data_IF_958054889226
#
_entry.id   IF_958054889226
#
_cell.length_a   1.000
_cell.length_b   1.000
_cell.length_c   1.000
_cell.angle_alpha   90.00
_cell.angle_beta   90.00
_cell.angle_gamma   90.00
#
_symmetry.space_group_name_H-M   'P 1'
#
loop_
_entity.id
_entity.type
_entity.pdbx_description
1 polymer ?
#
# COMPACT_ATOMS: atom_id res chain seq x y z
N UNK A 1 27.03 36.78 -11.82
CA UNK A 1 26.38 35.59 -11.66
C UNK A 1 25.30 35.20 -11.23
N UNK A 2 24.44 34.54 -11.75
CA UNK A 2 23.29 34.91 -11.55
C UNK A 2 22.45 33.84 -10.95
N UNK A 3 22.12 33.77 -9.39
CA UNK A 3 21.84 32.63 -8.62
C UNK A 3 20.70 32.41 -8.21
N UNK A 4 19.92 32.04 -9.83
CA UNK A 4 18.47 31.67 -10.18
C UNK A 4 17.87 30.08 -9.73
N UNK A 5 19.17 29.57 -9.57
CA UNK A 5 19.35 28.19 -9.40
C UNK A 5 18.16 27.42 -8.79
N UNK A 6 18.22 27.91 -7.32
CA UNK A 6 17.31 27.55 -6.61
C UNK A 6 15.49 27.98 -7.15
N UNK A 7 15.27 28.32 -7.79
CA UNK A 7 13.95 29.22 -8.44
C UNK A 7 13.92 28.27 -9.77
N UNK A 8 14.30 27.81 -10.45
CA UNK A 8 14.66 27.34 -11.05
C UNK A 8 14.68 25.36 -11.24
N UNK A 9 15.54 25.35 -9.90
CA UNK A 9 15.88 24.02 -9.83
C UNK A 9 14.28 23.82 -8.48
N UNK A 10 13.99 24.50 -8.39
CA UNK A 10 12.32 23.89 -7.18
C UNK A 10 11.47 23.05 -8.04
N UNK A 11 11.89 21.38 -7.68
CA UNK A 11 11.23 20.74 -8.18
C UNK A 11 9.41 20.30 -7.28
N UNK A 12 8.48 20.84 -8.19
CA UNK A 12 7.24 20.96 -7.63
C UNK A 12 6.62 19.64 -7.61
N UNK A 13 7.22 18.31 -7.67
CA UNK A 13 6.73 17.07 -7.95
C UNK A 13 6.34 16.84 -7.27
N UNK A 14 4.50 16.33 -6.63
CA UNK A 14 4.28 15.38 -5.23
C UNK A 14 5.31 14.71 -5.01
N UNK A 15 5.65 14.62 -3.62
CA UNK A 15 7.09 13.94 -2.74
C UNK A 15 6.28 12.86 -1.98
N UNK A 16 6.95 11.49 -1.85
CA UNK A 16 6.37 10.21 -1.35
C UNK A 16 6.86 10.44 0.05
N UNK A 17 5.89 10.30 1.06
CA UNK A 17 6.39 10.31 2.67
C UNK A 17 7.03 8.47 2.72
N UNK A 18 8.30 8.58 3.08
CA UNK A 18 8.62 7.62 3.18
C UNK A 18 9.20 7.01 4.73
N UNK A 19 9.55 6.03 5.36
CA UNK A 19 10.17 5.85 6.76
C UNK A 19 11.34 4.67 6.62
N UNK A 20 12.63 5.18 7.45
CA UNK A 20 13.73 4.17 6.94
C UNK A 20 13.76 3.66 8.35
N UNK A 21 14.26 2.47 8.81
CA UNK A 21 14.44 1.73 9.67
C UNK A 21 16.31 1.60 9.71
N UNK A 22 16.46 1.66 11.29
CA UNK A 22 18.02 2.03 11.43
C UNK A 22 18.37 0.15 11.24
N UNK A 23 20.08 -0.05 10.81
CA UNK A 23 20.32 -1.27 10.55
C UNK A 23 20.33 -1.88 11.92
N UNK A 24 20.56 -0.99 12.57
CA UNK A 24 21.01 -1.82 14.45
C UNK A 24 19.83 -2.25 15.45
N UNK A 25 18.33 -2.39 14.44
CA UNK A 25 17.64 -3.27 15.51
C UNK A 25 17.25 -1.45 16.15
N UNK A 26 17.37 -0.66 16.49
CA UNK A 26 17.33 0.31 17.54
C UNK A 26 15.72 0.67 17.88
N UNK A 27 14.89 0.30 16.64
CA UNK A 27 13.46 0.57 16.34
C UNK A 27 13.25 2.38 16.08
N UNK A 28 14.43 2.95 15.74
CA UNK A 28 14.85 4.52 15.80
C UNK A 28 14.32 4.53 14.14
N UNK A 29 13.20 5.21 13.78
CA UNK A 29 12.49 5.58 12.46
C UNK A 29 13.31 7.25 11.88
N UNK A 30 13.91 7.00 11.00
CA UNK A 30 14.36 8.07 10.58
C UNK A 30 13.27 8.65 8.81
N UNK A 31 12.35 9.43 9.08
CA UNK A 31 10.90 9.78 7.96
C UNK A 31 11.83 11.04 6.76
N UNK A 32 11.49 10.57 5.60
CA UNK A 32 11.95 11.36 4.59
C UNK A 32 11.10 11.25 3.30
N UNK A 33 11.72 11.68 2.52
CA UNK A 33 10.70 11.98 1.01
C UNK A 33 11.11 11.82 -0.12
N UNK A 34 11.01 11.12 -0.71
CA UNK A 34 11.41 10.36 -2.31
C UNK A 34 10.47 11.37 -3.10
N UNK A 35 10.93 11.08 -4.59
CA UNK A 35 10.20 11.42 -5.66
C UNK A 35 9.58 10.17 -5.80
N UNK A 36 8.38 10.11 -6.70
CA UNK A 36 7.66 9.46 -7.26
C UNK A 36 8.36 8.31 -8.15
N UNK A 37 8.98 9.15 -8.75
CA UNK A 37 9.73 8.28 -9.59
C UNK A 37 10.63 7.41 -9.69
N UNK A 38 11.68 7.47 -8.26
CA UNK A 38 12.54 6.94 -7.20
C UNK A 38 12.05 6.03 -6.63
N UNK A 39 10.71 6.16 -6.42
CA UNK A 39 9.47 5.63 -5.26
C UNK A 39 9.84 3.71 -5.46
N UNK A 40 10.14 3.57 -6.86
CA UNK A 40 10.02 2.34 -7.36
C UNK A 40 11.05 1.44 -6.41
N UNK A 41 12.31 1.91 -6.47
CA UNK A 41 12.99 1.62 -5.91
C UNK A 41 13.26 1.76 -4.24
N UNK A 42 14.02 0.63 -3.33
CA UNK A 42 14.34 0.67 -2.15
C UNK A 42 15.73 1.59 -1.64
N UNK A 43 15.14 3.02 -0.82
CA UNK A 43 15.97 3.69 -0.33
C UNK A 43 16.96 3.30 1.22
N UNK A 44 18.27 3.64 0.77
CA UNK A 44 19.39 3.15 1.89
C UNK A 44 19.93 4.61 2.07
N UNK A 45 20.03 5.06 3.50
CA UNK A 45 20.88 6.45 3.65
C UNK A 45 21.76 5.99 5.22
N UNK A 46 22.69 6.29 5.02
CA UNK A 46 23.57 6.54 6.23
C UNK A 46 23.17 7.79 6.60
N UNK A 47 22.63 7.40 8.19
CA UNK A 47 22.76 9.04 9.15
C UNK A 47 22.97 8.54 10.41
N UNK A 48 22.73 9.42 11.16
CA UNK A 48 23.23 9.14 12.55
C UNK A 48 21.84 9.00 13.35
N UNK A 49 22.19 7.67 14.50
CA UNK A 49 21.19 6.72 14.71
C UNK A 49 21.63 7.63 16.55
N UNK A 50 20.32 8.14 17.46
CA UNK A 50 20.46 8.19 18.74
C UNK A 50 20.45 7.83 19.78
N UNK A 51 19.74 6.02 19.46
CA UNK A 51 19.74 5.66 20.44
C UNK A 51 21.32 4.31 20.24
N UNK A 52 21.99 4.87 19.19
CA UNK A 52 23.46 3.75 19.09
C UNK A 52 24.28 5.07 19.13
N UNK A 53 24.23 5.66 19.05
CA UNK A 53 24.89 7.44 19.24
C UNK A 53 26.34 6.75 18.07
N UNK A 54 26.13 6.40 17.21
CA UNK A 54 26.37 6.55 15.82
C UNK A 54 25.86 6.60 14.46
N UNK A 55 26.29 7.05 13.31
CA UNK A 55 26.37 6.89 12.02
C UNK A 55 25.82 5.61 11.41
N UNK A 56 24.14 5.04 11.27
CA UNK A 56 24.96 3.05 10.87
C UNK A 56 23.54 3.80 9.49
N UNK A 57 23.24 2.54 8.47
CA UNK A 57 22.61 2.89 7.55
C UNK A 57 21.51 2.48 7.57
N UNK A 58 20.46 3.09 7.20
CA UNK A 58 19.22 3.08 7.16
C UNK A 58 18.12 2.58 6.26
N UNK A 59 17.29 1.83 5.94
CA UNK A 59 16.72 0.88 5.09
C UNK A 59 15.13 1.16 4.91
N UNK A 60 14.78 1.74 3.49
CA UNK A 60 12.94 1.66 3.69
C UNK A 60 12.58 0.75 4.37
N UNK A 61 11.31 0.76 5.23
CA UNK A 61 10.07 -0.12 5.78
C UNK A 61 9.71 -0.11 4.59
N UNK A 62 9.16 -1.44 4.38
CA UNK A 62 8.47 -1.73 3.36
C UNK A 62 7.07 -1.64 3.52
N UNK A 63 6.41 -0.68 2.43
CA UNK A 63 5.39 -0.27 2.50
C UNK A 63 4.16 -1.26 2.21
N UNK A 64 3.30 -1.86 3.21
CA UNK A 64 2.30 -2.60 3.14
C UNK A 64 1.54 -2.26 1.75
N UNK A 65 1.35 -3.19 1.18
CA UNK A 65 0.59 -2.89 -0.07
C UNK A 65 -0.87 -2.01 0.59
N UNK A 66 -1.64 -1.12 0.47
CA UNK A 66 -3.01 -0.81 0.93
C UNK A 66 -3.71 -2.20 0.73
N UNK A 67 -4.29 -2.87 1.42
CA UNK A 67 -4.97 -3.79 1.69
C UNK A 67 -6.42 -3.42 0.68
N UNK A 68 -6.87 -3.35 -0.19
CA UNK A 68 -8.10 -3.46 -1.24
C UNK A 68 -9.05 -3.23 0.16
N UNK A 69 -10.05 -2.47 0.63
CA UNK A 69 -10.83 -2.42 1.53
C UNK A 69 -11.96 -2.73 1.40
N UNK A 70 -12.45 -4.14 2.11
CA UNK A 70 -13.26 -5.00 1.90
C UNK A 70 -14.33 -4.43 2.25
N UNK A 71 -15.51 -4.57 1.36
CA UNK A 71 -16.79 -3.47 1.38
C UNK A 71 -17.36 -3.96 2.79
N UNK A 72 -18.06 -3.35 3.02
CA UNK A 72 -18.66 -3.50 4.21
C UNK A 72 -19.88 -3.69 4.12
N UNK A 73 -20.72 -4.54 4.75
CA UNK A 73 -22.01 -4.88 4.71
C UNK A 73 -23.31 -4.16 4.13
N UNK A 74 -23.15 -2.48 4.69
CA UNK A 74 -24.39 -1.60 4.87
C UNK A 74 -23.48 -1.34 2.84
N UNK A 75 -22.44 -1.07 2.32
CA UNK A 75 -21.92 -1.30 0.83
C UNK A 75 -22.39 -2.15 -0.11
N UNK A 76 -22.46 -2.98 0.70
CA UNK A 76 -22.85 -4.51 -0.01
C UNK A 76 -24.54 -4.72 -0.54
N UNK A 77 -24.94 -4.76 0.75
CA UNK A 77 -26.87 -3.78 0.78
C UNK A 77 -27.04 -3.05 -0.49
N UNK A 78 -26.26 -1.98 -0.23
CA UNK A 78 -26.28 -0.63 -1.18
C UNK A 78 -25.91 -0.95 -2.67
N UNK A 79 -25.21 -1.66 -2.91
CA UNK A 79 -24.52 -2.35 -4.33
C UNK A 79 -25.84 -3.30 -4.99
N UNK A 80 -26.60 -4.20 -4.16
CA UNK A 80 -27.63 -5.43 -4.27
C UNK A 80 -28.57 -4.06 -4.46
N UNK A 81 -28.89 -2.85 -3.69
CA UNK A 81 -30.37 -2.19 -3.92
C UNK A 81 -30.39 -1.08 -4.94
N UNK A 82 -29.14 -0.58 -5.22
CA UNK A 82 -29.35 0.03 -6.30
C UNK A 82 -29.02 -0.64 -7.66
N UNK A 83 -29.00 -1.70 -7.80
CA UNK A 83 -29.01 -2.87 -8.76
C UNK A 83 -27.90 -2.04 -10.17
N UNK A 84 -27.14 -0.96 -9.79
CA UNK A 84 -26.53 -0.38 -10.99
C UNK A 84 -25.33 -1.56 -11.43
N UNK A 85 -24.76 -1.70 -12.74
CA UNK A 85 -23.30 -2.74 -13.07
C UNK A 85 -22.16 -2.78 -12.29
N UNK A 86 -22.00 -1.26 -12.71
CA UNK A 86 -20.59 -0.84 -11.62
C UNK A 86 -20.63 -1.66 -10.52
N UNK A 87 -21.69 -1.44 -9.51
CA UNK A 87 -21.08 -1.78 -8.03
C UNK A 87 -21.60 -3.25 -7.59
N UNK A 88 -22.60 -3.89 -8.67
CA UNK A 88 -22.60 -5.49 -8.80
C UNK A 88 -21.36 -6.41 -9.33
N UNK A 89 -20.94 -5.78 -10.43
CA UNK A 89 -19.32 -5.99 -10.85
C UNK A 89 -18.66 -7.03 -10.11
N UNK A 90 -17.91 -6.17 -8.69
CA UNK A 90 -17.40 -6.49 -7.73
C UNK A 90 -17.79 -7.97 -7.17
N UNK A 91 -19.34 -7.97 -6.64
CA UNK A 91 -20.11 -9.19 -6.12
C UNK A 91 -19.87 -10.11 -6.79
N UNK A 92 -20.26 -10.21 -8.22
CA UNK A 92 -20.31 -11.45 -9.10
C UNK A 92 -19.22 -12.19 -9.27
N UNK A 93 -18.22 -10.96 -9.52
CA UNK A 93 -16.87 -11.49 -9.57
C UNK A 93 -16.39 -12.70 -8.41
N UNK A 94 -16.66 -11.91 -7.26
CA UNK A 94 -16.38 -12.81 -6.05
C UNK A 94 -17.48 -14.22 -5.87
N UNK A 95 -18.95 -14.01 -6.85
CA UNK A 95 -19.11 -15.66 -6.77
C UNK A 95 -18.74 -16.56 -7.69
N UNK A 96 -18.67 -15.77 -8.94
CA UNK A 96 -17.80 -16.60 -9.38
C UNK A 96 -16.67 -17.04 -9.39
N UNK A 97 -16.18 -16.64 -8.83
CA UNK A 97 -14.34 -16.92 -8.09
C UNK A 97 -15.09 -17.97 -6.85
N UNK A 98 -15.75 -17.97 -6.55
CA UNK A 98 -16.10 -18.57 -5.25
C UNK A 98 -16.91 -20.62 -5.98
N UNK A 99 -17.35 -19.93 -6.82
CA UNK A 99 -17.67 -21.30 -7.55
C UNK A 99 -16.51 -21.98 -8.13
N UNK A 100 -15.97 -21.58 -8.79
CA UNK A 100 -14.42 -21.82 -9.83
C UNK A 100 -13.91 -22.72 -8.90
N UNK A 101 -13.83 -22.31 -7.42
CA UNK A 101 -13.11 -22.87 -6.53
C UNK A 101 -13.84 -24.00 -5.77
N UNK A 102 -14.56 -24.49 -6.33
CA UNK A 102 -15.92 -25.46 -5.82
C UNK A 102 -16.30 -25.38 -4.09
N UNK A 103 -16.17 -23.60 -3.99
CA UNK A 103 -16.67 -23.53 -2.57
C UNK A 103 -18.44 -24.04 -2.16
N UNK A 104 -19.13 -24.17 -3.80
CA UNK A 104 -20.50 -24.69 -3.37
C UNK A 104 -20.85 -26.06 -3.96
N UNK A 105 -19.43 -26.99 -3.94
CA UNK A 105 -19.79 -28.72 -4.59
C UNK A 105 -20.21 -29.05 -2.92
N UNK A 106 -19.70 -28.67 -1.69
CA UNK A 106 -19.85 -29.52 -0.48
C UNK A 106 -21.42 -29.08 -0.10
N UNK A 107 -21.94 -28.24 -0.88
CA UNK A 107 -23.38 -27.93 -0.38
C UNK A 107 -24.22 -28.71 -0.93
N UNK A 108 -23.66 -28.62 -2.47
CA UNK A 108 -24.28 -30.06 -3.66
C UNK A 108 -24.32 -31.67 -2.78
N UNK A 109 -23.28 -31.54 -2.75
CA UNK A 109 -22.76 -32.85 -2.28
C UNK A 109 -23.52 -33.41 -0.97
N UNK A 110 -23.98 -32.39 -0.31
CA UNK A 110 -24.92 -32.63 1.26
C UNK A 110 -25.99 -32.72 0.88
N UNK A 111 -26.75 -32.02 -0.43
CA UNK A 111 -28.25 -31.87 -0.92
C UNK A 111 -28.21 -33.21 -1.26
N UNK A 112 -27.64 -34.04 -1.93
CA UNK A 112 -28.19 -35.36 -2.60
C UNK A 112 -27.82 -36.65 -1.75
N UNK A 113 -27.85 -36.71 -0.30
CA UNK A 113 -27.64 -37.79 0.52
C UNK A 113 -28.90 -38.02 1.25
#
# INVERSE_FOLDING_TARGET
MLFLSNVLFRCKSKRVHINLISSCASNYIYSTYISPSKSKYRLSLRKHDPVVNRHVMFYQKHIKARSKKKLTLHGINYARFTGKNKNLRPLLKRVEKSYLYGKFNKLIDNTYR
#
